data_IF_500667512596
#
_entry.id   IF_500667512596
#
_cell.length_a   1.000
_cell.length_b   1.000
_cell.length_c   1.000
_cell.angle_alpha   90.00
_cell.angle_beta   90.00
_cell.angle_gamma   90.00
#
_symmetry.space_group_name_H-M   'P 1'
#
loop_
_entity.id
_entity.type
_entity.pdbx_description
1 polymer ?
#
# COMPACT_ATOMS: atom_id res chain seq x y z
N UNK A 1 -8.89 4.03 -22.05
CA UNK A 1 -8.25 3.75 -20.93
C UNK A 1 -7.72 4.54 -20.53
N UNK A 2 -6.85 5.57 -21.40
CA UNK A 2 -5.91 6.69 -21.13
C UNK A 2 -7.02 8.04 -20.49
N UNK A 3 -7.87 8.16 -21.30
CA UNK A 3 -9.01 9.14 -21.54
C UNK A 3 -9.63 9.20 -19.97
N UNK A 4 -9.79 7.84 -19.48
CA UNK A 4 -10.43 7.43 -17.97
C UNK A 4 -9.54 8.20 -17.01
N UNK A 5 -8.53 7.55 -17.14
CA UNK A 5 -7.67 8.20 -16.29
C UNK A 5 -7.02 9.54 -16.35
N UNK A 6 -7.02 10.37 -17.32
CA UNK A 6 -6.26 11.79 -17.44
C UNK A 6 -8.10 12.33 -16.80
N UNK A 7 -9.36 11.77 -17.00
CA UNK A 7 -10.27 12.39 -16.25
C UNK A 7 -10.78 11.93 -14.79
N UNK A 8 -9.51 11.36 -14.10
CA UNK A 8 -9.54 10.71 -12.93
C UNK A 8 -8.79 12.12 -12.34
N UNK A 9 -7.17 12.14 -12.78
CA UNK A 9 -6.67 13.44 -12.64
C UNK A 9 -7.66 14.59 -12.13
N UNK A 10 -8.11 15.05 -13.74
CA UNK A 10 -8.84 15.82 -13.56
C UNK A 10 -10.35 16.65 -12.95
N UNK A 11 -10.58 15.54 -12.26
CA UNK A 11 -12.45 15.39 -12.05
C UNK A 11 -12.22 14.38 -10.78
N UNK A 12 -12.51 15.06 -9.48
CA UNK A 12 -12.96 14.50 -8.58
C UNK A 12 -14.52 13.65 -8.24
N UNK A 13 -14.87 14.10 -9.03
CA UNK A 13 -16.44 13.14 -9.66
C UNK A 13 -15.96 12.14 -9.96
N UNK A 14 -15.03 11.83 -11.29
CA UNK A 14 -15.06 10.54 -11.89
C UNK A 14 -14.14 9.82 -11.26
N UNK A 15 -13.55 10.49 -10.31
CA UNK A 15 -12.37 9.65 -8.78
C UNK A 15 -13.03 9.01 -7.75
N UNK A 16 -14.59 9.61 -6.96
CA UNK A 16 -15.29 9.53 -6.72
C UNK A 16 -16.67 8.14 -7.14
N UNK A 17 -16.86 8.32 -8.58
CA UNK A 17 -17.39 6.95 -9.33
C UNK A 17 -16.60 5.72 -9.23
N UNK A 18 -15.28 5.84 -9.85
CA UNK A 18 -14.43 4.84 -9.82
C UNK A 18 -14.12 4.09 -8.37
N UNK A 19 -14.11 5.21 -6.90
CA UNK A 19 -13.34 4.75 -6.03
C UNK A 19 -14.60 3.57 -5.80
N UNK A 20 -15.90 3.30 -5.63
CA UNK A 20 -17.39 2.84 -5.40
C UNK A 20 -17.24 1.80 -6.06
N UNK A 21 -16.51 1.87 -6.96
CA UNK A 21 -17.14 0.46 -7.69
C UNK A 21 -15.90 -0.89 -7.63
N UNK A 22 -16.33 -1.79 -6.88
CA UNK A 22 -15.35 -2.62 -6.55
C UNK A 22 -14.53 -3.52 -7.40
N UNK A 23 -15.21 -3.50 -8.70
CA UNK A 23 -14.41 -4.38 -10.09
C UNK A 23 -13.45 -3.21 -10.51
N UNK A 24 -13.18 -2.33 -9.99
CA UNK A 24 -12.63 -1.21 -10.58
C UNK A 24 -11.33 -0.16 -9.55
N UNK A 25 -11.24 -1.23 -8.27
CA UNK A 25 -10.67 -0.95 -7.48
C UNK A 25 -9.09 -1.18 -7.91
N UNK A 26 -8.90 -1.98 -8.59
CA UNK A 26 -7.73 -2.17 -9.81
C UNK A 26 -6.80 -1.16 -10.68
N UNK A 27 -7.97 -0.07 -11.20
CA UNK A 27 -7.61 0.86 -11.70
C UNK A 27 -6.68 1.43 -11.02
N UNK A 28 -7.06 2.27 -9.69
CA UNK A 28 -6.31 3.31 -8.85
C UNK A 28 -4.92 2.14 -8.38
N UNK A 29 -4.95 1.22 -8.31
CA UNK A 29 -3.94 0.22 -7.60
C UNK A 29 -2.46 0.47 -9.25
N UNK A 30 -3.33 0.04 -10.42
CA UNK A 30 -2.48 0.36 -11.73
C UNK A 30 -1.87 1.33 -11.88
N UNK A 31 -2.92 2.62 -11.91
CA UNK A 31 -2.02 3.48 -12.05
C UNK A 31 -1.10 3.57 -10.87
N UNK A 32 -1.17 3.88 -9.66
CA UNK A 32 0.19 3.49 -8.93
C UNK A 32 0.99 3.53 -9.29
N UNK A 33 0.91 1.82 -9.60
CA UNK A 33 2.14 1.10 -10.38
C UNK A 33 2.59 1.44 -11.44
N UNK A 34 1.21 2.39 -12.59
CA UNK A 34 2.60 2.59 -14.19
C UNK A 34 3.07 3.67 -13.71
N UNK A 35 2.50 4.78 -13.03
CA UNK A 35 3.63 5.75 -12.28
C UNK A 35 4.36 5.95 -11.42
N UNK A 36 4.44 4.66 -10.64
CA UNK A 36 6.27 4.43 -10.08
C UNK A 36 7.12 3.88 -10.92
N UNK A 37 6.56 2.89 -12.48
CA UNK A 37 7.67 2.28 -12.83
C UNK A 37 7.63 3.57 -13.84
N UNK A 38 7.15 4.31 -14.70
CA UNK A 38 7.61 5.37 -15.55
C UNK A 38 8.04 6.43 -14.79
N UNK A 39 7.80 7.01 -13.59
CA UNK A 39 8.71 8.06 -12.87
C UNK A 39 9.44 8.25 -12.02
N UNK A 40 9.85 7.16 -11.30
CA UNK A 40 10.67 6.60 -10.37
C UNK A 40 11.76 5.57 -10.43
N UNK A 41 11.86 5.62 -11.79
CA UNK A 41 13.03 4.18 -12.61
C UNK A 41 13.27 3.25 -11.41
N UNK A 42 12.15 2.52 -11.63
CA UNK A 42 11.82 1.37 -10.76
C UNK A 42 11.58 -0.03 -11.87
N UNK A 43 12.66 -0.41 -12.82
CA UNK A 43 12.23 -0.90 -13.67
C UNK A 43 11.84 -2.64 -13.48
N UNK A 44 12.33 -2.60 -12.03
CA UNK A 44 12.06 -4.38 -11.42
C UNK A 44 10.97 -4.19 -10.45
N UNK A 45 9.92 -3.18 -10.47
CA UNK A 45 8.76 -2.74 -10.07
C UNK A 45 7.67 -4.39 -10.79
N UNK A 46 7.44 -5.20 -9.77
CA UNK A 46 6.39 -6.07 -10.05
C UNK A 46 5.52 -6.47 -9.94
N UNK A 47 3.76 -6.46 -10.29
CA UNK A 47 2.85 -6.58 -9.51
C UNK A 47 3.04 -7.98 -8.24
N UNK A 48 2.41 -8.23 -7.30
CA UNK A 48 2.60 -9.26 -6.54
C UNK A 48 0.84 -9.72 -6.62
N UNK A 49 0.64 -11.31 -6.52
CA UNK A 49 -0.37 -11.97 -6.42
C UNK A 49 -1.50 -11.81 -4.92
N UNK A 50 -2.37 -11.21 -5.22
CA UNK A 50 -3.61 -10.69 -4.01
C UNK A 50 -3.85 -11.96 -3.36
N UNK A 51 -3.43 -13.42 -3.79
CA UNK A 51 -3.92 -14.60 -2.94
C UNK A 51 -3.33 -15.70 -3.66
N UNK A 52 -3.32 -16.69 -3.25
CA UNK A 52 -2.76 -18.15 -3.46
C UNK A 52 -1.21 -18.07 -3.14
N UNK A 53 -0.93 -19.46 -3.78
CA UNK A 53 0.44 -19.61 -3.14
C UNK A 53 1.65 -18.81 -3.41
N UNK A 54 1.29 -17.67 -4.23
CA UNK A 54 2.45 -16.69 -4.75
C UNK A 54 2.33 -15.08 -3.56
N UNK A 55 1.15 -14.63 -3.04
CA UNK A 55 0.73 -14.21 -2.40
C UNK A 55 1.82 -13.54 -0.92
N UNK A 56 2.10 -13.00 -1.12
CA UNK A 56 3.23 -12.10 0.32
C UNK A 56 2.57 -11.36 1.22
N UNK A 57 2.95 -11.46 2.06
CA UNK A 57 2.33 -11.22 3.73
C UNK A 57 3.70 -10.69 4.45
N UNK A 58 3.21 -9.71 5.27
CA UNK A 58 3.45 -9.90 6.70
C UNK A 58 2.55 -9.93 8.03
N UNK A 59 3.12 -11.12 8.93
CA UNK A 59 2.65 -11.61 9.33
C UNK A 59 3.66 -11.98 10.87
N UNK A 60 3.36 -11.17 12.19
CA UNK A 60 4.04 -11.17 13.00
C UNK A 60 5.33 -10.81 12.90
N UNK A 61 5.48 -10.11 11.97
CA UNK A 61 7.02 -9.26 11.39
C UNK A 61 8.22 -10.20 10.96
N UNK A 62 6.94 -11.22 10.16
CA UNK A 62 7.91 -12.15 9.55
C UNK A 62 6.88 -11.90 7.73
N UNK A 63 8.06 -12.22 7.20
CA UNK A 63 8.00 -12.05 5.49
C UNK A 63 6.99 -13.53 5.38
N UNK A 64 5.74 -14.01 5.21
CA UNK A 64 5.25 -15.29 4.54
C UNK A 64 4.92 -15.27 3.48
N UNK A 65 4.57 -16.41 2.42
CA UNK A 65 4.64 -16.21 1.08
C UNK A 65 3.82 -17.58 0.63
N UNK A 66 2.55 -17.44 0.13
CA UNK A 66 1.95 -18.93 0.15
C UNK A 66 0.68 -19.57 1.07
N UNK A 67 -0.02 -18.59 1.71
CA UNK A 67 -0.48 -19.08 2.56
C UNK A 67 -2.03 -19.42 1.99
N UNK A 68 -2.05 -20.78 2.55
CA UNK A 68 -3.77 -22.03 2.18
C UNK A 68 -4.65 -21.07 3.19
N UNK A 69 -4.74 -20.52 4.20
CA UNK A 69 -5.54 -19.79 4.72
C UNK A 69 -4.93 -18.62 5.55
N UNK A 70 -5.29 -17.22 5.70
CA UNK A 70 -4.88 -16.19 5.62
C UNK A 70 -4.93 -16.91 7.65
N UNK A 71 -3.59 -16.21 8.60
CA UNK A 71 -4.17 -16.61 10.07
C UNK A 71 -4.75 -15.38 10.15
N UNK A 72 -5.73 -16.20 10.88
CA UNK A 72 -7.12 -15.63 11.81
C UNK A 72 -6.65 -14.14 12.24
N UNK A 73 -7.33 -13.27 12.32
CA UNK A 73 -7.26 -11.78 13.52
C UNK A 73 -6.30 -11.13 12.90
N UNK A 74 -5.52 -10.43 14.40
CA UNK A 74 -4.73 -9.24 14.33
C UNK A 74 -3.41 -9.44 13.52
N UNK A 75 -3.00 -10.34 13.37
CA UNK A 75 -1.53 -10.70 13.36
C UNK A 75 -1.19 -10.55 11.50
N UNK A 76 -2.08 -11.17 10.91
CA UNK A 76 -1.97 -10.68 9.22
C UNK A 76 -2.04 -9.56 8.63
N UNK A 77 -1.34 -9.12 7.60
CA UNK A 77 -1.35 -7.90 6.75
C UNK A 77 -2.65 -8.44 5.73
N UNK A 78 -3.19 -8.12 4.61
CA UNK A 78 -3.60 -8.77 3.62
C UNK A 78 -2.29 -8.69 2.71
N UNK A 79 -2.38 -9.12 1.43
CA UNK A 79 -1.22 -9.33 0.64
C UNK A 79 -0.75 -7.83 -0.07
N UNK A 80 0.59 -7.95 0.01
CA UNK A 80 1.70 -6.94 -0.24
C UNK A 80 1.06 -6.77 -2.22
N UNK A 81 1.11 -5.53 -2.79
CA UNK A 81 0.65 -5.49 -3.78
C UNK A 81 1.68 -5.31 -4.67
N UNK A 82 2.68 -4.77 -4.68
CA UNK A 82 4.02 -4.51 -5.36
C UNK A 82 5.58 -4.96 -4.95
N UNK A 83 6.09 -5.58 -5.12
CA UNK A 83 7.82 -5.53 -5.30
C UNK A 83 8.68 -4.84 -6.11
N UNK A 84 9.83 -4.15 -5.37
CA UNK A 84 10.78 -3.48 -6.04
C UNK A 84 12.15 -4.35 -5.57
N UNK A 85 13.05 -5.22 -6.16
CA UNK A 85 14.38 -6.01 -5.09
C UNK A 85 13.88 -6.17 -3.91
N UNK A 86 14.21 -5.42 -2.82
CA UNK A 86 14.04 -5.57 -1.45
C UNK A 86 13.22 -4.35 -1.13
N UNK A 87 12.44 -3.79 -1.67
CA UNK A 87 10.95 -2.95 -1.50
C UNK A 87 9.85 -3.52 -1.88
N UNK A 88 8.86 -3.36 -0.53
CA UNK A 88 7.78 -4.12 -0.46
C UNK A 88 6.86 -2.66 -0.65
N UNK A 89 5.85 -2.57 -1.39
CA UNK A 89 4.60 -1.70 -1.26
C UNK A 89 3.22 -2.49 -1.31
N UNK A 90 2.63 -1.79 0.35
CA UNK A 90 0.94 -2.44 0.54
C UNK A 90 0.62 -0.59 -0.26
N UNK A 91 -0.46 -0.65 -1.42
CA UNK A 91 -1.42 0.28 -2.16
C UNK A 91 -2.17 0.00 -1.76
N UNK A 92 -2.65 2.09 -1.08
CA UNK A 92 -4.01 2.47 -0.82
C UNK A 92 -4.39 3.17 -1.60
N UNK A 93 -5.78 3.34 -2.30
CA UNK A 93 -6.03 4.72 -2.97
C UNK A 93 -7.78 4.88 -2.34
N UNK A 94 -7.88 6.30 -1.74
CA UNK A 94 -8.91 6.50 -1.42
C UNK A 94 -9.32 7.64 -1.73
N UNK A 95 -10.61 7.84 -2.04
CA UNK A 95 -11.42 9.74 -2.41
C UNK A 95 -11.67 10.53 -1.06
N UNK A 96 -12.33 9.64 -1.01
CA UNK A 96 -13.31 10.57 0.61
C UNK A 96 -13.79 9.92 1.82
N UNK A 97 -14.07 10.48 2.97
CA UNK A 97 -14.59 9.41 4.11
C UNK A 97 -15.53 8.79 3.63
N UNK A 98 -15.66 7.26 4.75
CA UNK A 98 -16.53 6.62 4.85
C UNK A 98 -16.75 5.34 5.91
N UNK A 99 -17.30 4.45 5.97
CA UNK A 99 -17.28 3.44 6.87
C UNK A 99 -15.90 2.06 6.03
N UNK A 100 -16.20 1.68 4.90
CA UNK A 100 -15.14 1.06 4.34
C UNK A 100 -13.58 1.79 3.95
N UNK A 101 -14.00 3.01 3.95
CA UNK A 101 -12.30 3.92 4.05
C UNK A 101 -11.67 3.52 5.05
N UNK A 102 -12.27 3.98 6.61
CA UNK A 102 -11.91 3.75 7.72
C UNK A 102 -10.89 2.16 7.95
N UNK A 103 -11.79 1.39 7.06
CA UNK A 103 -10.98 -0.36 7.53
C UNK A 103 -9.88 -0.42 6.87
N UNK A 104 -9.73 0.63 5.04
CA UNK A 104 -8.21 0.71 4.46
C UNK A 104 -7.42 1.27 5.01
N UNK A 105 -7.56 2.33 5.95
CA UNK A 105 -6.91 3.47 6.94
C UNK A 105 -6.39 2.21 8.06
N UNK A 106 -7.19 1.55 8.71
CA UNK A 106 -6.50 0.22 9.26
C UNK A 106 -5.84 -0.85 9.09
N UNK A 107 -6.22 -1.29 7.82
CA UNK A 107 -5.23 -1.94 7.27
C UNK A 107 -3.85 -1.75 6.98
N UNK A 108 -4.03 -0.13 6.59
CA UNK A 108 -2.08 0.21 5.89
C UNK A 108 -1.86 0.68 7.66
N UNK A 109 -2.27 0.55 8.24
CA UNK A 109 -1.61 1.24 9.93
C UNK A 109 -1.10 0.07 10.75
N UNK A 110 -2.15 -1.68 9.77
CA UNK A 110 -1.29 -2.94 10.28
C UNK A 110 -0.11 -3.03 9.34
N UNK A 111 -0.22 -2.85 8.48
CA UNK A 111 0.96 -3.43 7.31
C UNK A 111 1.91 -2.08 8.02
N UNK A 112 2.10 -0.92 8.71
CA UNK A 112 3.45 -0.29 9.62
C UNK A 112 3.57 -1.00 10.61
N UNK A 113 2.82 -1.07 11.16
CA UNK A 113 2.92 -2.26 12.67
C UNK A 113 3.50 -3.47 12.41
N UNK A 114 3.32 -4.22 11.30
CA UNK A 114 3.93 -5.60 11.35
C UNK A 114 5.52 -5.19 10.27
N UNK A 115 5.57 -4.65 9.76
CA UNK A 115 6.94 -3.60 8.86
C UNK A 115 8.03 -3.18 10.32
N UNK A 116 7.92 -2.50 11.38
CA UNK A 116 7.88 -1.89 12.22
C UNK A 116 8.42 -3.74 12.87
N UNK A 117 7.65 -4.44 13.52
CA UNK A 117 8.18 -5.55 13.59
C UNK A 117 8.88 -6.10 13.13
N UNK A 118 9.02 -6.31 11.66
CA UNK A 118 10.28 -7.40 11.06
C UNK A 118 11.69 -6.32 11.37
N UNK A 119 11.29 -5.03 10.77
CA UNK A 119 12.33 -4.41 11.12
C UNK A 119 13.14 -4.50 12.86
N UNK A 120 12.87 -4.46 13.58
CA UNK A 120 13.21 -4.61 15.36
C UNK A 120 14.09 -6.40 14.85
N UNK A 121 13.41 -7.42 14.27
CA UNK A 121 13.33 -8.38 14.58
C UNK A 121 14.50 -8.93 13.20
N UNK A 122 15.08 -8.50 12.05
CA UNK A 122 15.49 -8.39 10.75
C UNK A 122 16.53 -7.29 10.68
N UNK A 123 18.05 -7.29 10.52
CA UNK A 123 19.09 -6.50 10.58
C UNK A 123 19.08 -6.42 8.53
N UNK A 124 18.44 -6.78 7.62
CA UNK A 124 18.44 -6.80 6.83
C UNK A 124 18.05 -5.24 6.54
N UNK A 125 18.19 -5.76 4.80
CA UNK A 125 18.14 -4.03 3.78
C UNK A 125 16.85 -3.86 3.30
N UNK A 126 15.59 -4.92 3.81
CA UNK A 126 14.19 -4.40 3.26
C UNK A 126 13.63 -3.37 3.61
N UNK A 127 12.47 -2.37 2.49
CA UNK A 127 11.67 -1.55 2.87
C UNK A 127 10.64 -1.94 2.93
N UNK A 128 9.86 -1.26 3.76
CA UNK A 128 8.22 -1.04 3.52
C UNK A 128 7.51 -0.17 3.52
N UNK A 129 7.19 0.33 2.44
CA UNK A 129 6.59 1.35 1.68
C UNK A 129 5.04 1.51 1.37
N UNK A 130 3.88 1.70 2.51
CA UNK A 130 2.40 2.36 2.35
C UNK A 130 2.46 3.61 1.72
N UNK A 131 1.74 2.74 0.44
CA UNK A 131 1.62 3.84 -0.48
C UNK A 131 -0.16 4.39 -0.33
N UNK A 132 -0.11 5.80 -0.13
CA UNK A 132 -1.75 6.19 0.45
C UNK A 132 -1.88 7.54 -0.98
N UNK A 133 -2.72 7.51 -1.57
CA UNK A 133 -3.06 8.56 -2.69
C UNK A 133 -4.39 8.18 -2.47
N UNK A 134 -5.35 10.12 -2.69
CA UNK A 134 -6.54 10.17 -2.77
C UNK A 134 -6.82 11.08 -1.79
N UNK A 135 -7.55 11.98 -2.03
CA UNK A 135 -8.28 13.07 -1.36
C UNK A 135 -8.53 12.32 0.93
N UNK A 136 -8.52 11.36 0.89
CA UNK A 136 -8.70 10.89 2.31
C UNK A 136 -7.65 10.98 2.83
N UNK A 137 -6.39 10.56 2.50
CA UNK A 137 -5.14 10.50 3.19
C UNK A 137 -4.70 11.95 3.18
N UNK A 138 -5.13 12.83 3.96
CA UNK A 138 -4.13 14.24 3.73
C UNK A 138 -3.09 13.97 4.67
N UNK A 139 -2.45 14.92 4.34
CA UNK A 139 -1.08 14.85 5.04
C UNK A 139 -1.11 15.00 6.63
N UNK A 140 -1.91 15.38 7.37
CA UNK A 140 -2.14 15.06 8.48
C UNK A 140 -2.44 13.64 8.76
N UNK A 141 -3.43 12.94 8.10
CA UNK A 141 -3.53 11.53 8.43
C UNK A 141 -2.03 10.68 8.42
N UNK A 142 -1.24 11.04 7.07
CA UNK A 142 -0.21 10.32 6.83
C UNK A 142 0.87 11.00 7.85
N UNK A 143 0.63 11.95 8.56
CA UNK A 143 1.42 12.37 9.83
C UNK A 143 1.19 11.22 10.66
N UNK A 144 -0.21 11.12 11.21
CA UNK A 144 -0.69 10.25 12.30
C UNK A 144 -0.13 8.70 11.79
N UNK A 145 0.53 7.87 10.79
CA UNK A 145 0.91 7.02 10.43
C UNK A 145 1.99 6.77 10.58
N UNK A 146 2.61 7.68 10.06
CA UNK A 146 4.26 7.96 10.08
C UNK A 146 3.90 7.86 11.68
N UNK A 147 3.99 8.63 12.61
CA UNK A 147 4.24 8.88 13.92
C UNK A 147 4.25 7.27 14.34
N UNK A 148 3.37 6.70 14.42
CA UNK A 148 3.67 4.87 14.93
C UNK A 148 5.23 4.33 14.34
N UNK A 149 5.58 4.62 13.28
CA UNK A 149 7.00 4.23 13.03
C UNK A 149 8.05 4.97 14.05
N UNK A 150 8.44 3.69 14.60
CA UNK A 150 9.79 3.40 15.53
C UNK A 150 10.67 4.43 14.51
N UNK A 151 11.49 5.41 15.62
CA UNK A 151 12.61 6.50 14.84
C UNK A 151 13.51 5.35 14.33
N UNK A 152 14.11 4.49 14.41
CA UNK A 152 15.34 4.00 14.29
C UNK A 152 14.43 2.98 13.02
N UNK A 153 13.64 2.89 12.46
CA UNK A 153 12.63 2.36 11.36
C UNK A 153 12.63 3.40 10.30
N UNK A 154 12.63 4.57 10.70
CA UNK A 154 12.35 5.58 9.34
C UNK A 154 13.14 5.33 8.04
N UNK A 155 14.00 5.01 8.13
CA UNK A 155 14.52 4.60 6.96
C UNK A 155 14.20 3.51 6.24
N UNK A 156 13.90 2.54 6.81
CA UNK A 156 13.14 0.98 6.12
C UNK A 156 11.43 0.97 6.07
N UNK A 157 10.65 1.98 6.85
CA UNK A 157 9.48 1.67 6.86
C UNK A 157 9.20 3.38 6.62
N UNK A 158 8.04 3.39 5.53
CA UNK A 158 7.25 4.69 4.91
C UNK A 158 6.15 4.62 4.40
N UNK A 159 5.51 5.85 4.75
CA UNK A 159 4.32 5.95 4.39
C UNK A 159 4.46 7.56 3.34
N UNK A 160 3.72 7.11 2.22
CA UNK A 160 4.04 8.06 1.40
C UNK A 160 3.20 8.45 0.29
N UNK A 161 2.92 9.35 -0.87
CA UNK A 161 1.84 9.60 -2.19
C UNK A 161 2.86 8.53 -2.75
N UNK A 162 2.26 8.13 -3.88
CA UNK A 162 2.82 7.70 -5.31
C UNK A 162 4.10 8.94 -6.14
N UNK A 163 3.56 9.55 -5.88
CA UNK A 163 4.42 11.08 -6.05
C UNK A 163 5.69 11.41 -5.56
N UNK A 164 5.29 10.84 -4.42
CA UNK A 164 6.66 10.76 -3.19
C UNK A 164 7.68 9.43 -3.13
N UNK A 165 7.30 8.58 -4.04
CA UNK A 165 8.74 7.74 -3.43
C UNK A 165 9.57 7.63 -4.31
#
# INVERSE_FOLDING_TARGET
EQEILDSIIISNTAAYAFAKDPLRQDIAENFQYDWIVKNKNKPNLRKLSSGGSNAIYLVEGEIVTGMSKKPGGSKATKSIDFQNDNEYYYAKYTETCGGAQDNQCNDGKKFVEQANLYCNKHQDNKVFILLVDGGYYTEEKKLSIRSTISEQNRHRVRVCGSYEV
#
